data_IF_652597172502
#
_entry.id   IF_652597172502
#
_cell.length_a   1.000
_cell.length_b   1.000
_cell.length_c   1.000
_cell.angle_alpha   90.00
_cell.angle_beta   90.00
_cell.angle_gamma   90.00
#
_symmetry.space_group_name_H-M   'P 1'
#
loop_
_entity.id
_entity.type
_entity.pdbx_description
1 polymer ?
#
# COMPACT_ATOMS: atom_id res chain seq x y z
N UNK A 1 -16.21 -20.10 -7.56
CA UNK A 1 -15.46 -18.65 -7.92
C UNK A 1 -16.05 -17.16 -6.96
N UNK A 2 -16.89 -17.08 -6.85
CA UNK A 2 -17.06 -15.96 -5.75
C UNK A 2 -17.00 -15.78 -3.85
N UNK A 3 -16.69 -17.30 -3.72
CA UNK A 3 -16.32 -17.00 -2.30
C UNK A 3 -14.76 -16.84 -2.42
N UNK A 4 -14.04 -17.52 -3.01
CA UNK A 4 -12.57 -16.77 -3.39
C UNK A 4 -12.45 -14.97 -3.33
N UNK A 5 -13.47 -14.52 -4.35
CA UNK A 5 -13.11 -13.63 -4.53
C UNK A 5 -13.75 -12.48 -3.29
N UNK A 6 -14.31 -12.94 -2.69
CA UNK A 6 -15.34 -12.62 -1.28
C UNK A 6 -14.17 -12.71 -0.23
N UNK A 7 -13.59 -13.41 0.14
CA UNK A 7 -12.42 -13.78 0.76
C UNK A 7 -10.96 -13.36 0.50
N UNK A 8 -10.97 -12.66 -0.52
CA UNK A 8 -9.93 -11.91 -1.06
C UNK A 8 -10.00 -10.34 -0.55
N UNK A 9 -10.85 -10.37 -1.02
CA UNK A 9 -11.29 -8.61 -0.37
C UNK A 9 -11.39 -8.14 0.89
N UNK A 10 -11.41 -9.30 1.76
CA UNK A 10 -11.49 -9.75 3.11
C UNK A 10 -10.25 -9.15 3.94
N UNK A 11 -9.39 -9.78 3.13
CA UNK A 11 -7.61 -10.10 2.76
C UNK A 11 -7.15 -8.40 2.62
N UNK A 12 -8.22 -7.56 1.71
CA UNK A 12 -7.49 -6.40 1.12
C UNK A 12 -8.36 -5.74 2.32
N UNK A 13 -9.31 -5.82 3.28
CA UNK A 13 -9.29 -4.86 3.88
C UNK A 13 -8.20 -5.01 5.16
N UNK A 14 -8.67 -6.26 5.84
CA UNK A 14 -7.13 -6.43 6.59
C UNK A 14 -5.65 -6.00 6.54
N UNK A 15 -5.61 -6.13 5.32
CA UNK A 15 -3.97 -5.95 4.74
C UNK A 15 -4.21 -4.48 4.46
N UNK A 16 -5.10 -3.35 4.27
CA UNK A 16 -5.28 -2.17 4.31
C UNK A 16 -4.97 -1.91 5.81
N UNK A 17 -5.66 -1.99 6.70
CA UNK A 17 -5.77 -1.68 8.15
C UNK A 17 -3.81 -1.98 8.40
N UNK A 18 -3.47 -2.78 8.39
CA UNK A 18 -2.00 -3.18 8.40
C UNK A 18 -1.06 -1.90 7.62
N UNK A 19 -1.23 -1.93 6.15
CA UNK A 19 -0.57 -0.29 5.70
C UNK A 19 -1.43 0.75 6.24
N UNK A 20 -2.15 0.79 6.83
CA UNK A 20 -2.32 2.20 7.31
C UNK A 20 -1.62 2.34 8.91
N UNK A 21 -1.69 1.14 9.47
CA UNK A 21 -0.71 1.62 10.95
C UNK A 21 0.79 1.44 10.44
N UNK A 22 0.95 0.84 9.78
CA UNK A 22 2.35 0.86 9.41
C UNK A 22 2.64 1.99 8.81
N UNK A 23 2.02 3.08 7.99
CA UNK A 23 2.42 4.35 7.51
C UNK A 23 2.24 5.41 8.16
N UNK A 24 1.12 5.32 9.47
CA UNK A 24 1.09 6.18 10.73
C UNK A 24 2.84 5.57 11.32
N UNK A 25 3.16 4.58 11.80
CA UNK A 25 3.99 4.14 12.59
C UNK A 25 5.29 4.63 12.21
N UNK A 26 5.27 4.57 10.61
CA UNK A 26 6.43 5.30 9.67
C UNK A 26 6.57 6.80 9.62
N UNK A 27 5.50 7.30 9.89
CA UNK A 27 5.57 8.78 10.33
C UNK A 27 5.67 9.44 11.20
N UNK A 28 5.27 8.05 12.71
CA UNK A 28 5.56 8.90 13.85
C UNK A 28 7.16 8.79 13.73
N UNK A 29 8.07 7.79 13.79
CA UNK A 29 9.57 7.33 13.73
C UNK A 29 9.80 9.05 12.85
N UNK A 30 9.64 9.19 11.85
CA UNK A 30 9.97 10.38 11.04
C UNK A 30 10.24 11.64 11.61
N UNK A 31 8.94 12.15 12.39
CA UNK A 31 8.85 13.36 13.28
C UNK A 31 9.10 13.50 14.37
N UNK A 32 9.32 12.09 15.15
CA UNK A 32 10.00 12.41 16.79
C UNK A 32 11.21 11.81 16.53
N UNK A 33 11.63 10.67 15.88
CA UNK A 33 12.86 10.36 15.67
C UNK A 33 12.75 8.73 16.86
N UNK A 34 11.64 8.43 17.63
CA UNK A 34 11.38 7.23 18.32
C UNK A 34 10.72 5.96 18.06
N UNK A 35 11.73 5.12 17.91
CA UNK A 35 11.58 3.57 17.15
C UNK A 35 10.06 2.71 18.06
N UNK A 36 9.51 2.57 16.62
CA UNK A 36 8.41 1.87 17.21
C UNK A 36 8.75 0.04 17.13
N UNK A 37 9.01 -0.11 17.56
CA UNK A 37 9.56 -1.67 18.35
C UNK A 37 10.97 -2.40 17.20
N UNK A 38 10.56 -1.45 15.85
CA UNK A 38 11.56 -1.91 14.75
C UNK A 38 12.27 -0.69 14.54
N UNK A 39 13.19 -0.26 13.82
CA UNK A 39 13.88 0.61 12.54
C UNK A 39 12.72 0.78 11.63
N UNK A 40 11.89 1.90 11.11
CA UNK A 40 11.55 1.71 10.12
C UNK A 40 11.98 2.92 9.23
N UNK A 41 12.64 3.84 9.53
CA UNK A 41 13.44 4.74 8.85
C UNK A 41 14.32 4.19 8.00
N UNK A 42 14.82 4.64 7.12
CA UNK A 42 16.13 3.61 6.40
C UNK A 42 16.99 5.21 5.94
N UNK A 43 18.34 5.20 6.49
CA UNK A 43 19.36 5.78 6.50
C UNK A 43 19.64 6.43 5.48
N UNK A 44 19.69 4.77 4.24
CA UNK A 44 19.84 4.92 2.87
C UNK A 44 18.91 6.19 2.30
N UNK A 45 18.07 6.29 2.89
CA UNK A 45 16.77 7.26 1.88
C UNK A 45 16.55 8.32 1.92
N UNK A 46 16.50 9.61 1.25
CA UNK A 46 16.43 10.88 1.37
C UNK A 46 15.66 11.04 2.26
N UNK A 47 15.16 11.84 3.02
CA UNK A 47 14.54 12.24 3.78
C UNK A 47 13.16 12.83 3.05
N UNK A 48 13.00 13.05 1.99
CA UNK A 48 12.26 13.09 1.11
C UNK A 48 11.32 11.93 0.12
N UNK A 49 12.70 11.26 0.15
CA UNK A 49 11.77 9.79 -0.57
C UNK A 49 10.95 9.03 1.00
N UNK A 50 11.47 8.63 1.91
CA UNK A 50 10.74 8.34 3.12
C UNK A 50 9.74 9.27 3.36
N UNK A 51 9.33 10.51 3.05
CA UNK A 51 8.14 11.31 3.59
C UNK A 51 7.24 10.85 2.60
N UNK A 52 7.64 10.63 1.10
CA UNK A 52 6.62 10.26 -0.41
C UNK A 52 6.38 8.70 0.36
N UNK A 53 7.22 7.63 0.63
CA UNK A 53 6.70 6.55 1.09
C UNK A 53 5.80 6.44 2.48
N UNK A 54 5.90 6.98 3.23
CA UNK A 54 4.95 6.88 4.47
C UNK A 54 3.46 7.56 4.04
N UNK A 55 3.61 8.47 3.18
CA UNK A 55 2.48 9.22 3.00
C UNK A 55 1.75 8.37 2.45
N UNK A 56 2.31 7.71 0.75
CA UNK A 56 1.89 7.06 -0.20
C UNK A 56 1.14 5.81 0.30
N UNK A 57 1.85 4.88 1.87
CA UNK A 57 1.60 4.09 2.10
C UNK A 57 0.24 4.20 3.10
N UNK A 58 -0.03 5.59 3.89
CA UNK A 58 -0.79 5.80 4.54
C UNK A 58 -2.35 5.87 3.61
N UNK A 59 -2.43 6.69 2.92
CA UNK A 59 -3.29 6.93 1.45
C UNK A 59 -3.62 5.81 0.86
N UNK A 60 -3.00 4.58 0.88
CA UNK A 60 -3.08 3.52 0.00
C UNK A 60 -3.95 2.57 0.89
N UNK A 61 -3.63 2.77 2.40
CA UNK A 61 -4.33 1.92 3.53
C UNK A 61 -5.47 2.80 3.89
N UNK A 62 -5.59 4.13 3.78
CA UNK A 62 -7.10 4.79 4.91
C UNK A 62 -8.19 5.06 3.35
N UNK A 63 -7.34 5.27 2.41
CA UNK A 63 -7.86 5.56 0.94
C UNK A 63 -8.98 3.97 0.90
N UNK A 64 -8.70 3.03 1.02
CA UNK A 64 -9.21 1.77 0.72
C UNK A 64 -10.02 1.52 1.97
N UNK A 65 -9.53 1.60 3.08
CA UNK A 65 -10.48 1.75 3.92
C UNK A 65 -11.97 2.38 4.02
N UNK A 66 -11.81 3.82 3.75
CA UNK A 66 -12.94 4.70 3.55
C UNK A 66 -13.53 4.42 2.07
N UNK A 67 -12.90 3.81 1.67
CA UNK A 67 -13.80 3.48 0.27
C UNK A 67 -14.39 2.22 0.75
N UNK A 68 -14.23 1.42 1.35
CA UNK A 68 -14.49 -0.07 1.58
C UNK A 68 -16.10 0.36 2.14
N UNK A 69 -15.98 1.15 3.19
CA UNK A 69 -16.96 1.22 4.53
C UNK A 69 -18.22 2.45 3.47
N UNK A 70 -17.53 3.76 3.20
CA UNK A 70 -18.34 3.93 2.13
C UNK A 70 -19.23 3.99 0.73
N UNK A 71 -18.34 2.58 0.46
CA UNK A 71 -18.90 2.15 -1.05
C UNK A 71 -18.96 3.12 -1.73
N UNK A 72 -17.36 4.14 -1.76
CA UNK A 72 -16.81 4.74 -2.91
C UNK A 72 -16.60 4.14 -4.05
N UNK A 73 -17.30 4.99 -5.28
CA UNK A 73 -17.26 3.96 -6.66
C UNK A 73 -15.96 4.75 -7.29
N UNK A 74 -15.03 5.65 -6.69
CA UNK A 74 -14.00 5.71 -7.29
C UNK A 74 -12.65 5.40 -6.39
N UNK A 75 -12.76 4.79 -5.53
CA UNK A 75 -11.75 3.74 -4.71
C UNK A 75 -10.92 2.69 -5.96
N UNK A 76 -11.35 2.01 -6.44
CA UNK A 76 -11.09 1.22 -7.56
C UNK A 76 -9.72 1.98 -8.87
N UNK A 77 -9.55 3.14 -8.71
CA UNK A 77 -9.12 3.97 -9.37
C UNK A 77 -8.16 4.48 -8.60
N UNK A 78 -8.61 5.24 -7.73
CA UNK A 78 -7.49 6.21 -6.49
C UNK A 78 -6.50 4.83 -6.22
N UNK A 79 -6.69 3.60 -6.10
CA UNK A 79 -6.04 2.47 -5.21
C UNK A 79 -5.09 2.28 -6.71
N UNK A 80 -5.09 2.08 -8.05
CA UNK A 80 -4.53 2.13 -8.95
C UNK A 80 -3.12 2.97 -9.30
N UNK A 81 -4.01 4.01 -8.92
CA UNK A 81 -2.98 5.38 -8.95
C UNK A 81 -1.98 5.36 -7.70
N UNK A 82 -2.74 4.79 -6.46
CA UNK A 82 -1.26 5.29 -5.29
C UNK A 82 -0.71 3.90 -5.39
N UNK A 83 -1.26 2.72 -6.05
CA UNK A 83 -0.30 1.58 -6.28
C UNK A 83 0.79 1.68 -7.33
N UNK A 84 0.11 2.61 -8.60
CA UNK A 84 1.39 2.66 -9.44
C UNK A 84 2.61 3.87 -8.95
N UNK A 85 2.12 4.77 -7.95
CA UNK A 85 3.18 5.89 -6.91
C UNK A 85 4.06 4.85 -6.54
N UNK A 86 3.30 4.11 -4.97
CA UNK A 86 3.83 2.98 -4.62
C UNK A 86 5.20 2.12 -5.51
N UNK A 87 4.82 1.65 -6.57
CA UNK A 87 5.18 0.69 -7.47
C UNK A 87 7.00 1.63 -8.00
N UNK A 88 6.61 3.02 -8.55
CA UNK A 88 7.94 3.92 -8.64
C UNK A 88 8.42 3.78 -7.59
N UNK A 89 8.17 4.26 -6.66
CA UNK A 89 8.97 4.50 -4.91
C UNK A 89 9.74 3.53 -4.85
N UNK A 90 9.05 2.58 -4.66
CA UNK A 90 9.62 1.34 -4.17
C UNK A 90 10.84 0.95 -5.22
N UNK A 91 10.48 1.23 -6.67
CA UNK A 91 11.69 0.77 -7.48
C UNK A 91 13.07 2.09 -7.44
N UNK A 92 12.59 3.23 -6.96
CA UNK A 92 13.65 4.09 -6.70
C UNK A 92 14.13 4.03 -5.48
N UNK A 93 13.69 3.21 -4.20
CA UNK A 93 14.54 2.68 -3.11
C UNK A 93 14.88 1.76 -3.40
N UNK A 94 14.45 1.00 -4.19
CA UNK A 94 15.33 -0.32 -4.32
C UNK A 94 16.41 -0.48 -5.32
N UNK A 95 16.58 0.37 -6.52
CA UNK A 95 17.69 0.40 -7.61
C UNK A 95 18.87 1.76 -6.99
N UNK A 96 18.18 2.97 -6.52
CA UNK A 96 18.92 3.74 -6.22
C UNK A 96 19.52 3.90 -4.94
N UNK A 97 18.96 3.45 -4.00
CA UNK A 97 18.91 3.55 -2.67
C UNK A 97 19.43 2.11 -1.77
N UNK A 98 19.42 0.76 -3.12
CA UNK A 98 19.96 -0.15 -2.23
C UNK A 98 20.28 -0.58 -1.10
N UNK A 99 19.80 -1.10 -0.23
CA UNK A 99 20.34 -1.10 1.60
C UNK A 99 20.25 -2.53 1.93
N UNK A 100 20.90 -3.37 2.81
CA UNK A 100 20.70 -4.49 3.31
C UNK A 100 19.62 -4.74 3.71
N UNK A 101 18.60 -3.85 4.22
CA UNK A 101 17.39 -3.86 4.74
C UNK A 101 16.43 -4.41 4.14
N UNK A 102 16.25 -4.06 2.53
CA UNK A 102 15.42 -4.66 1.93
C UNK A 102 15.93 -5.26 0.62
N UNK A 103 15.10 -6.43 0.08
CA UNK A 103 15.67 -7.28 -0.45
C UNK A 103 15.09 -7.44 -1.96
N UNK A 104 15.61 -7.45 -2.89
CA UNK A 104 14.86 -7.60 -4.39
C UNK A 104 13.52 -8.65 -4.25
N UNK A 105 13.63 -9.56 -3.26
CA UNK A 105 12.04 -10.27 -3.31
C UNK A 105 11.62 -9.55 -3.10
N UNK A 106 11.56 -9.10 -1.54
CA UNK A 106 10.34 -7.97 -0.80
C UNK A 106 9.52 -6.56 -1.95
N UNK A 107 10.79 -6.42 -2.64
CA UNK A 107 10.00 -5.44 -4.26
C UNK A 107 9.66 -6.28 -5.06
N UNK A 108 10.13 -7.45 -5.31
CA UNK A 108 8.87 -8.06 -6.17
C UNK A 108 8.16 -8.75 -6.09
N UNK A 109 7.82 -9.21 -4.68
CA UNK A 109 6.36 -9.31 -4.11
C UNK A 109 5.53 -8.52 -3.86
N UNK A 110 6.21 -6.93 -3.56
CA UNK A 110 5.02 -5.98 -3.90
C UNK A 110 4.49 -5.52 -4.99
N UNK A 111 5.23 -5.58 -6.32
CA UNK A 111 4.55 -5.21 -7.54
C UNK A 111 3.69 -6.06 -7.68
N UNK A 112 4.18 -7.26 -7.57
CA UNK A 112 2.87 -8.72 -7.60
C UNK A 112 1.83 -8.16 -6.99
N UNK A 113 1.99 -7.88 -5.80
CA UNK A 113 0.68 -7.50 -4.90
C UNK A 113 -0.17 -6.60 -5.80
N UNK A 114 0.45 -5.11 -5.92
CA UNK A 114 0.09 -4.25 -6.39
C UNK A 114 -0.63 -4.30 -7.84
N UNK A 115 -0.29 -5.05 -8.72
CA UNK A 115 -0.72 -5.66 -9.92
C UNK A 115 -1.90 -6.42 -10.00
N UNK A 116 -1.75 -7.48 -8.84
CA UNK A 116 -2.66 -8.27 -9.04
C UNK A 116 -3.72 -7.54 -8.19
N UNK A 117 -3.92 -6.73 -7.05
CA UNK A 117 -4.78 -6.22 -5.88
C UNK A 117 -5.42 -5.06 -7.54
N UNK A 118 -4.84 -3.83 -7.84
CA UNK A 118 -5.22 -3.38 -9.68
C UNK A 118 -6.42 -4.21 -10.57
N UNK A 119 -6.28 -5.19 -10.62
CA UNK A 119 -6.62 -6.38 -11.77
C UNK A 119 -8.02 -6.46 -11.10
N UNK A 120 -7.88 -7.18 -9.75
CA UNK A 120 -8.83 -7.91 -8.71
C UNK A 120 -10.22 -6.67 -9.12
N UNK A 121 -9.51 -5.13 -8.39
CA UNK A 121 -10.25 -4.16 -7.93
C UNK A 121 -11.10 -3.51 -9.09
N UNK A 122 -10.48 -3.51 -10.81
CA UNK A 122 -10.97 -3.08 -11.66
C UNK A 122 -12.31 -4.38 -12.02
N UNK A 123 -11.80 -5.43 -12.52
CA UNK A 123 -12.45 -6.98 -12.95
C UNK A 123 -13.31 -7.24 -12.61
N UNK A 124 -13.01 -7.89 -10.58
CA UNK A 124 -13.92 -8.53 -10.32
C UNK A 124 -15.37 -8.39 -10.02
N UNK A 125 -16.40 -9.01 -10.55
CA UNK A 125 -17.78 -8.66 -9.98
C UNK A 125 -18.05 -8.55 -8.50
N UNK A 126 -17.09 -9.25 -7.62
CA UNK A 126 -17.26 -8.53 -6.36
C UNK A 126 -17.00 -7.05 -5.92
N UNK A 127 -15.27 -6.77 -6.61
CA UNK A 127 -15.33 -5.49 -6.49
C UNK A 127 -16.45 -4.53 -6.86
N UNK A 128 -16.81 -4.82 -8.36
CA UNK A 128 -17.88 -3.84 -8.94
C UNK A 128 -19.17 -4.07 -8.61
N UNK A 129 -19.33 -4.97 -7.90
CA UNK A 129 -20.71 -5.01 -6.57
C UNK A 129 -20.61 -4.03 -5.21
N UNK A 130 -19.63 -3.88 -4.94
CA UNK A 130 -19.31 -3.67 -3.59
C UNK A 130 -18.93 -1.93 -4.04
N UNK A 131 -18.38 -1.45 -5.37
CA UNK A 131 -17.92 0.14 -5.28
C UNK A 131 -18.74 0.60 -6.53
N UNK A 132 -19.02 0.14 -7.35
CA UNK A 132 -19.54 0.62 -8.84
C UNK A 132 -21.25 0.35 -8.35
N UNK A 133 -22.16 0.28 -7.93
CA UNK A 133 -23.01 0.14 -7.87
C UNK A 133 -24.25 1.68 -8.19
#
# INVERSE_FOLDING_TARGET
MMIASKTYLILLVIWSVVMLVWGLAGFFEYFTGIKPFIELQNKAYPNGVQFVHWLLISLAGGTFLIGYLTHWNVTPFLMLVLFSNLAVLCTIETFDFMSEQWSLKAYITELIFYLATSVFLLNSAVSKSHFIS
#
